data_IF_905543808120
#
_entry.id   IF_905543808120
#
_cell.length_a   1.000
_cell.length_b   1.000
_cell.length_c   1.000
_cell.angle_alpha   90.00
_cell.angle_beta   90.00
_cell.angle_gamma   90.00
#
_symmetry.space_group_name_H-M   'P 1'
#
loop_
_entity.id
_entity.type
_entity.pdbx_description
1 polymer ?
#
# COMPACT_ATOMS: atom_id res chain seq x y z
N UNK A 1 -3.05 -29.26 -16.88
CA UNK A 1 -3.87 -30.48 -16.02
C UNK A 1 -4.99 -30.09 -15.69
N UNK A 2 -5.86 -31.35 -16.48
CA UNK A 2 -7.29 -31.18 -16.73
C UNK A 2 -7.65 -30.70 -15.23
N UNK A 3 -7.62 -31.34 -14.49
CA UNK A 3 -8.16 -31.25 -12.82
C UNK A 3 -7.82 -29.69 -12.62
N UNK A 4 -7.46 -28.78 -13.16
CA UNK A 4 -7.37 -27.59 -12.39
C UNK A 4 -7.62 -26.69 -13.52
N UNK A 5 -8.54 -26.74 -14.63
CA UNK A 5 -8.64 -26.05 -15.97
C UNK A 5 -10.00 -24.70 -15.25
N UNK A 6 -10.25 -25.30 -14.04
CA UNK A 6 -11.38 -24.41 -13.79
C UNK A 6 -11.02 -23.92 -11.87
N UNK A 7 -9.67 -23.93 -11.89
CA UNK A 7 -9.30 -23.30 -11.21
C UNK A 7 -8.80 -21.61 -11.09
N UNK A 8 -10.12 -20.66 -10.66
CA UNK A 8 -9.50 -19.58 -10.73
C UNK A 8 -9.35 -18.94 -9.37
N UNK A 9 -8.68 -17.62 -9.97
CA UNK A 9 -8.08 -16.67 -8.97
C UNK A 9 -8.86 -15.27 -9.06
N UNK A 10 -9.51 -15.07 -7.98
CA UNK A 10 -9.79 -13.98 -8.22
C UNK A 10 -9.27 -12.34 -7.60
N UNK A 11 -9.08 -11.68 -7.60
CA UNK A 11 -8.67 -9.95 -7.00
C UNK A 11 -9.56 -9.61 -6.75
N UNK A 12 -9.65 -8.93 -5.78
CA UNK A 12 -10.60 -8.18 -5.21
C UNK A 12 -10.05 -6.68 -4.77
N UNK A 13 -10.28 -5.42 -5.48
CA UNK A 13 -9.51 -4.11 -5.25
C UNK A 13 -9.76 -3.73 -3.57
N UNK A 14 -8.47 -3.32 -3.50
CA UNK A 14 -8.25 -2.87 -1.56
C UNK A 14 -8.83 -1.45 -1.55
N UNK A 15 -9.25 -0.70 -0.63
CA UNK A 15 -9.31 0.42 -0.21
C UNK A 15 -8.13 1.30 -0.43
N UNK A 16 -7.82 2.53 -1.24
CA UNK A 16 -6.13 3.08 -1.28
C UNK A 16 -5.81 3.06 -0.04
N UNK A 17 -5.98 3.32 1.31
CA UNK A 17 -5.44 3.16 2.47
C UNK A 17 -5.23 1.75 3.40
N UNK A 18 -5.52 0.71 2.26
CA UNK A 18 -5.19 -0.66 2.53
C UNK A 18 -6.42 -0.86 4.27
N UNK A 19 -7.08 -0.04 4.21
CA UNK A 19 -7.91 -0.18 5.73
C UNK A 19 -9.19 -0.90 5.56
N UNK A 20 -9.51 -1.70 6.22
CA UNK A 20 -10.56 -2.86 6.16
C UNK A 20 -11.37 -2.60 7.76
N UNK A 21 -12.58 -2.72 7.42
CA UNK A 21 -13.59 -2.66 8.69
C UNK A 21 -13.80 -4.51 8.60
N UNK A 22 -13.74 -4.72 10.06
CA UNK A 22 -14.15 -6.00 10.39
C UNK A 22 -15.46 -6.45 9.79
N UNK A 23 -16.22 -5.81 9.61
CA UNK A 23 -17.61 -6.18 9.41
C UNK A 23 -17.23 -6.80 7.75
N UNK A 24 -16.41 -5.80 6.95
CA UNK A 24 -16.03 -5.75 5.21
C UNK A 24 -15.72 -7.55 5.28
N UNK A 25 -14.29 -7.45 6.53
CA UNK A 25 -13.77 -8.48 6.18
C UNK A 25 -14.53 -10.10 6.21
N UNK A 26 -15.26 -9.78 7.22
CA UNK A 26 -16.16 -10.83 7.27
C UNK A 26 -16.85 -10.90 6.34
N UNK A 27 -17.66 -10.15 5.50
CA UNK A 27 -18.65 -10.46 4.09
C UNK A 27 -17.57 -11.13 3.34
N UNK A 28 -16.70 -10.75 3.02
CA UNK A 28 -15.67 -11.23 1.95
C UNK A 28 -15.11 -12.63 2.30
N UNK A 29 -15.18 -12.93 3.57
CA UNK A 29 -14.49 -14.44 4.03
C UNK A 29 -15.74 -15.46 3.89
N UNK A 30 -17.06 -15.21 4.13
CA UNK A 30 -18.60 -15.29 3.91
C UNK A 30 -18.62 -16.02 2.47
N UNK A 31 -18.45 -14.88 1.89
CA UNK A 31 -18.37 -15.06 0.27
C UNK A 31 -17.68 -15.82 -0.20
N UNK A 32 -16.67 -15.95 0.28
CA UNK A 32 -15.35 -16.62 -0.40
C UNK A 32 -15.33 -18.09 0.29
N UNK A 33 -15.83 -18.30 1.09
CA UNK A 33 -16.38 -19.63 2.09
C UNK A 33 -17.08 -20.37 1.30
N UNK A 34 -17.99 -19.60 0.86
CA UNK A 34 -19.63 -20.01 0.31
C UNK A 34 -19.02 -20.46 -1.55
N UNK A 35 -18.23 -19.63 -1.94
CA UNK A 35 -17.85 -19.83 -3.61
C UNK A 35 -16.91 -19.96 -4.25
N UNK A 36 -16.00 -20.60 -3.36
CA UNK A 36 -14.24 -20.83 -3.41
C UNK A 36 -14.08 -21.47 -2.16
N UNK A 37 -12.56 -21.71 -2.34
CA UNK A 37 -11.86 -22.82 -1.17
C UNK A 37 -11.96 -22.21 0.10
N UNK A 38 -12.03 -21.09 0.46
CA UNK A 38 -11.88 -20.44 1.80
C UNK A 38 -10.82 -19.55 1.58
N UNK A 39 -9.68 -20.37 0.75
CA UNK A 39 -8.15 -19.41 0.96
C UNK A 39 -7.75 -18.04 0.55
N UNK A 40 -7.37 -17.14 1.11
CA UNK A 40 -7.30 -15.93 0.78
C UNK A 40 -6.00 -15.36 0.96
N UNK A 41 -5.19 -14.63 0.36
CA UNK A 41 -4.43 -13.54 0.36
C UNK A 41 -4.47 -12.45 0.86
N UNK A 42 -3.82 -11.36 1.53
CA UNK A 42 -3.36 -10.14 1.10
C UNK A 42 -1.81 -9.97 0.43
N UNK A 43 -2.06 -9.45 -0.55
CA UNK A 43 -1.26 -9.13 -1.51
C UNK A 43 -0.58 -7.93 -1.39
N UNK A 44 0.79 -7.86 -0.59
CA UNK A 44 1.01 -6.47 -0.67
C UNK A 44 1.90 -5.74 -1.79
N UNK A 45 2.29 -6.32 -2.71
CA UNK A 45 2.91 -6.05 -4.17
C UNK A 45 1.89 -5.12 -4.92
N UNK A 46 0.61 -6.01 -5.05
CA UNK A 46 -0.27 -4.82 -5.88
C UNK A 46 -1.40 -4.60 -4.79
N UNK A 47 -1.57 -4.81 -3.26
CA UNK A 47 -2.49 -4.17 -2.87
C UNK A 47 -3.86 -5.18 -2.83
N UNK A 48 -3.89 -5.95 -3.77
CA UNK A 48 -5.01 -6.70 -3.64
C UNK A 48 -5.42 -7.92 -2.67
N UNK A 49 -6.86 -8.14 -2.41
CA UNK A 49 -7.28 -9.48 -1.18
C UNK A 49 -7.16 -10.25 -2.96
N UNK A 50 -6.38 -11.24 -3.00
CA UNK A 50 -6.04 -12.40 -3.56
C UNK A 50 -7.25 -13.62 -3.44
N UNK A 51 -7.89 -13.76 -3.68
CA UNK A 51 -9.00 -14.93 -3.27
C UNK A 51 -8.86 -16.20 -4.52
N UNK A 52 -8.22 -17.44 -4.10
CA UNK A 52 -7.36 -17.99 -4.70
C UNK A 52 -8.34 -19.76 -4.34
N UNK A 53 -8.78 -20.11 -5.49
CA UNK A 53 -9.80 -21.35 -6.27
C UNK A 53 -11.31 -21.13 -6.28
N UNK A 54 -11.64 -21.05 -7.41
CA UNK A 54 -12.78 -21.27 -7.71
C UNK A 54 -13.47 -21.79 -9.22
N UNK A 55 -14.77 -21.95 -9.38
CA UNK A 55 -14.95 -22.48 -10.54
C UNK A 55 -15.39 -21.50 -11.27
N UNK A 56 -15.40 -21.83 -12.88
CA UNK A 56 -15.80 -20.82 -13.70
C UNK A 56 -17.39 -20.39 -13.47
N UNK A 57 -18.42 -21.35 -12.80
CA UNK A 57 -19.72 -21.12 -13.10
C UNK A 57 -19.56 -20.10 -11.54
N UNK A 58 -18.93 -20.11 -11.05
CA UNK A 58 -18.72 -19.32 -9.72
C UNK A 58 -18.92 -17.83 -9.87
N UNK A 59 -17.47 -17.04 -11.33
CA UNK A 59 -16.95 -16.02 -11.19
C UNK A 59 -18.19 -14.94 -11.40
N UNK A 60 -19.27 -15.26 -12.40
CA UNK A 60 -20.30 -14.35 -12.50
C UNK A 60 -21.38 -13.92 -10.95
N UNK A 61 -21.85 -14.85 -10.21
CA UNK A 61 -22.07 -15.25 -9.14
C UNK A 61 -21.25 -14.16 -8.35
N UNK A 62 -20.25 -14.00 -7.87
CA UNK A 62 -19.09 -13.64 -7.39
C UNK A 62 -19.02 -11.84 -7.29
N UNK A 63 -19.17 -11.93 -8.98
CA UNK A 63 -18.67 -10.28 -9.28
C UNK A 63 -20.14 -9.99 -8.98
N UNK A 64 -21.10 -10.31 -9.26
CA UNK A 64 -22.70 -9.80 -8.83
C UNK A 64 -22.63 -9.82 -6.90
N UNK A 65 -22.40 -10.43 -6.45
CA UNK A 65 -22.45 -10.38 -4.90
C UNK A 65 -21.65 -9.39 -4.33
N UNK A 66 -20.09 -9.40 -4.88
CA UNK A 66 -19.06 -8.17 -4.79
C UNK A 66 -19.57 -6.23 -5.38
N UNK A 67 -20.49 -6.97 -6.60
CA UNK A 67 -21.40 -5.31 -6.72
C UNK A 67 -22.15 -4.91 -5.72
N UNK A 68 -22.96 -5.63 -4.95
CA UNK A 68 -24.18 -5.46 -4.08
C UNK A 68 -23.49 -4.29 -2.96
N UNK A 69 -22.25 -4.82 -2.61
CA UNK A 69 -21.11 -4.22 -1.31
C UNK A 69 -20.16 -3.40 -1.87
N UNK A 70 -20.19 -2.72 -3.11
CA UNK A 70 -19.82 -1.60 -4.09
C UNK A 70 -18.48 -2.32 -4.19
N UNK A 71 -18.18 -3.29 -3.75
CA UNK A 71 -16.27 -3.57 -4.48
C UNK A 71 -15.97 -4.61 -5.72
N UNK A 72 -15.11 -3.97 -6.19
CA UNK A 72 -14.87 -3.64 -7.27
C UNK A 72 -13.22 -5.18 -7.47
N UNK A 73 -13.48 -5.51 -8.86
CA UNK A 73 -12.26 -6.78 -8.54
C UNK A 73 -10.72 -5.24 -8.65
N UNK A 74 -9.87 -6.63 -8.70
CA UNK A 74 -8.32 -5.51 -8.81
C UNK A 74 -7.55 -6.56 -10.07
N UNK A 75 -7.01 -5.83 -10.63
CA UNK A 75 -6.17 -6.00 -11.85
C UNK A 75 -5.44 -7.26 -11.68
N UNK A 76 -5.46 -8.00 -12.93
CA UNK A 76 -4.91 -8.83 -13.00
C UNK A 76 -4.62 -9.17 -14.61
N UNK A 77 -3.31 -10.24 -14.78
CA UNK A 77 -2.68 -10.51 -15.80
C UNK A 77 -1.95 -9.06 -16.67
N UNK A 78 -1.97 -8.44 -18.08
CA UNK A 78 -1.16 -7.76 -18.55
C UNK A 78 -2.02 -6.54 -18.49
N UNK A 79 -2.13 -5.89 -17.34
CA UNK A 79 -3.26 -4.89 -17.45
C UNK A 79 -2.38 -4.38 -16.27
N UNK A 80 -2.94 -2.91 -16.26
CA UNK A 80 -3.00 -1.95 -15.24
C UNK A 80 -3.38 -3.36 -13.42
N UNK A 81 -2.05 -3.42 -12.95
CA UNK A 81 -2.73 -4.08 -11.39
C UNK A 81 -3.27 -2.45 -10.58
N UNK A 82 -3.91 -3.14 -9.46
CA UNK A 82 -4.33 -2.06 -8.36
C UNK A 82 -3.69 -1.21 -7.55
N UNK A 83 -3.88 -0.20 -7.80
CA UNK A 83 -2.41 0.67 -7.24
C UNK A 83 -2.61 0.68 -5.95
N UNK A 84 -1.43 1.12 -5.17
CA UNK A 84 -1.67 0.66 -4.11
C UNK A 84 -0.52 2.20 -3.30
N UNK A 85 -0.86 2.79 -2.26
CA UNK A 85 -0.51 3.77 -1.08
C UNK A 85 -0.02 3.50 0.03
N UNK A 86 0.78 4.22 0.45
CA UNK A 86 0.89 4.08 2.30
C UNK A 86 -0.49 5.02 2.52
N UNK A 87 -0.36 5.30 3.98
CA UNK A 87 -1.06 5.90 4.87
C UNK A 87 -1.10 7.07 4.45
N UNK A 88 -0.47 7.73 4.16
CA UNK A 88 -0.23 9.14 3.94
C UNK A 88 -0.33 10.34 4.78
N UNK A 89 -1.08 11.55 4.51
CA UNK A 89 -1.06 12.73 5.52
C UNK A 89 -2.84 12.56 5.90
N UNK A 90 -3.26 11.44 6.07
CA UNK A 90 -4.47 10.88 7.25
C UNK A 90 -4.11 10.29 8.45
N UNK A 91 -2.44 10.19 8.49
CA UNK A 91 -2.02 9.57 9.59
C UNK A 91 -0.98 9.22 10.07
N UNK A 92 -0.01 9.78 8.56
CA UNK A 92 1.58 10.12 9.01
C UNK A 92 2.40 11.33 8.86
N UNK A 93 2.67 12.02 10.31
CA UNK A 93 3.40 12.96 10.17
C UNK A 93 4.51 13.32 9.19
N UNK A 94 4.95 12.48 8.46
CA UNK A 94 6.32 12.54 7.73
C UNK A 94 5.93 12.26 5.74
N UNK A 95 4.75 12.46 5.54
CA UNK A 95 3.78 12.50 4.55
C UNK A 95 4.10 13.90 4.14
N UNK A 96 4.67 14.18 2.73
CA UNK A 96 5.11 14.99 2.28
C UNK A 96 3.73 15.16 1.21
N UNK A 97 3.38 14.57 0.53
CA UNK A 97 1.99 14.20 -0.25
C UNK A 97 0.78 13.51 0.35
N UNK A 98 -0.26 13.54 -0.32
CA UNK A 98 -0.91 12.91 -0.46
C UNK A 98 -1.75 11.55 -0.63
N UNK A 99 -1.01 10.41 -1.07
CA UNK A 99 -0.97 9.43 -1.08
C UNK A 99 -2.88 8.82 -1.22
N UNK A 100 -3.36 8.84 -0.46
CA UNK A 100 -4.61 8.47 -0.36
C UNK A 100 -5.22 9.08 -1.83
N UNK A 101 -5.73 10.47 -2.21
CA UNK A 101 -6.30 11.19 -2.92
C UNK A 101 -5.62 10.60 -4.22
N UNK A 102 -3.94 10.61 -3.96
CA UNK A 102 -3.55 10.30 -5.46
C UNK A 102 -3.80 8.84 -6.23
N UNK A 103 -3.59 7.78 -5.38
CA UNK A 103 -4.48 6.89 -5.61
C UNK A 103 -5.99 6.23 -5.84
N UNK A 104 -7.10 6.99 -5.27
CA UNK A 104 -8.28 6.73 -5.16
C UNK A 104 -7.97 7.11 -6.69
N UNK A 105 -7.82 8.76 -7.00
CA UNK A 105 -8.00 9.47 -8.36
C UNK A 105 -7.39 8.42 -9.42
N UNK A 106 -6.16 8.35 -9.58
CA UNK A 106 -5.94 7.41 -10.92
C UNK A 106 -6.29 6.09 -10.58
N UNK A 107 -7.07 5.08 -9.69
CA UNK A 107 -7.79 4.30 -9.68
C UNK A 107 -9.04 4.33 -10.42
N UNK A 108 -9.83 5.42 -10.27
CA UNK A 108 -10.72 5.41 -11.06
C UNK A 108 -10.48 6.28 -11.93
N UNK A 109 -9.43 6.74 -12.55
CA UNK A 109 -9.25 7.24 -13.94
C UNK A 109 -8.91 6.02 -14.97
N UNK A 110 -8.05 5.18 -14.32
CA UNK A 110 -7.66 3.96 -14.76
C UNK A 110 -8.59 2.69 -14.62
N UNK A 111 -9.68 2.19 -13.80
CA UNK A 111 -10.59 1.30 -14.03
C UNK A 111 -10.44 0.85 -15.01
N UNK A 112 -11.06 1.04 -16.17
CA UNK A 112 -11.13 0.17 -17.43
C UNK A 112 -9.83 -0.61 -17.70
N UNK A 113 -8.86 0.09 -17.15
CA UNK A 113 -7.57 -0.68 -17.48
C UNK A 113 -7.25 -2.54 -16.50
N UNK A 114 -7.90 -1.51 -15.07
CA UNK A 114 -7.43 -3.15 -14.18
C UNK A 114 -8.36 -4.11 -14.84
N UNK A 115 -9.55 -3.94 -15.40
CA UNK A 115 -10.34 -4.88 -16.02
C UNK A 115 -10.17 -5.69 -17.28
N UNK A 116 -9.34 -5.06 -18.06
CA UNK A 116 -8.73 -5.35 -19.54
C UNK A 116 -7.48 -5.35 -19.34
N UNK A 117 -6.61 -6.58 -20.35
CA UNK A 117 -6.23 -6.72 -20.50
C UNK A 117 -5.45 -6.17 -21.71
N UNK A 118 -5.30 -4.83 -21.64
CA UNK A 118 -4.72 -3.67 -22.72
C UNK A 118 -3.19 -3.55 -23.24
N UNK A 119 -2.08 -4.12 -22.31
CA UNK A 119 -1.29 -4.04 -21.81
C UNK A 119 0.27 -4.94 -22.52
N UNK A 120 1.24 -4.87 -23.01
CA UNK A 120 2.14 -6.21 -23.37
C UNK A 120 2.01 -6.66 -22.23
N UNK A 121 2.33 -6.08 -21.14
CA UNK A 121 2.35 -6.49 -19.34
C UNK A 121 2.25 -5.91 -18.19
N UNK A 122 1.95 -6.61 -17.16
CA UNK A 122 1.34 -5.82 -16.23
C UNK A 122 2.24 -4.57 -15.82
N UNK A 123 1.02 -3.27 -15.21
CA UNK A 123 2.04 -2.35 -14.93
C UNK A 123 1.36 -1.68 -13.51
N UNK A 124 1.87 -1.29 -12.70
CA UNK A 124 2.10 -1.16 -11.31
C UNK A 124 2.47 0.63 -10.98
N UNK A 125 1.28 1.37 -10.26
CA UNK A 125 1.52 2.52 -9.68
C UNK A 125 1.53 2.27 -8.29
N UNK A 126 2.68 2.90 -7.30
CA UNK A 126 2.72 2.78 -6.12
C UNK A 126 3.00 3.98 -5.71
N UNK A 127 2.39 4.89 -4.60
CA UNK A 127 2.59 5.88 -3.88
C UNK A 127 3.10 6.00 -2.77
N UNK A 128 4.43 6.32 -1.96
CA UNK A 128 5.04 6.93 -1.14
C UNK A 128 4.83 8.23 -0.72
N UNK A 129 4.54 8.28 0.79
CA UNK A 129 4.38 9.76 1.01
C UNK A 129 5.67 10.49 1.43
N UNK A 130 6.51 9.66 1.75
CA UNK A 130 8.07 10.52 1.78
C UNK A 130 8.98 9.00 1.67
N UNK A 131 10.19 9.63 1.28
CA UNK A 131 11.37 8.17 1.09
C UNK A 131 11.42 7.27 1.98
N UNK A 132 10.95 7.32 3.39
CA UNK A 132 10.69 5.69 4.13
C UNK A 132 10.33 4.62 3.20
N UNK A 133 9.55 4.91 2.02
CA UNK A 133 9.54 3.39 1.30
C UNK A 133 8.17 2.31 1.71
N UNK A 134 7.35 2.80 2.33
CA UNK A 134 6.41 2.15 3.19
C UNK A 134 6.03 1.17 2.09
N UNK A 135 4.94 0.95 1.25
CA UNK A 135 4.88 0.13 0.52
C UNK A 135 6.09 -0.40 -0.64
N UNK A 136 7.01 -0.20 -0.64
CA UNK A 136 8.13 -0.05 -1.56
C UNK A 136 8.17 0.15 -2.71
N UNK A 137 7.57 1.30 -3.38
CA UNK A 137 7.45 1.80 -4.80
C UNK A 137 8.84 1.89 -4.99
N UNK A 138 9.31 2.54 -5.01
CA UNK A 138 11.04 2.08 -5.90
C UNK A 138 11.30 0.60 -6.24
N UNK A 139 11.08 -0.31 -5.38
CA UNK A 139 11.43 -1.81 -5.45
C UNK A 139 10.24 -2.84 -6.07
N UNK A 140 8.99 -2.14 -6.05
CA UNK A 140 8.04 -3.25 -6.37
C UNK A 140 7.09 -2.52 -7.31
N UNK A 141 7.05 -1.50 -8.31
CA UNK A 141 6.53 -0.82 -8.70
C UNK A 141 7.15 -0.60 -10.24
N UNK A 142 5.99 0.10 -11.38
CA UNK A 142 6.83 -0.08 -12.88
C UNK A 142 6.76 1.58 -12.91
N UNK A 143 5.70 2.16 -11.77
CA UNK A 143 6.07 3.80 -11.81
C UNK A 143 5.72 4.08 -10.02
N UNK A 144 6.68 4.93 -9.87
CA UNK A 144 6.88 5.31 -8.46
C UNK A 144 6.34 6.48 -8.03
N UNK A 145 5.61 7.07 -7.25
CA UNK A 145 5.69 8.51 -7.14
C UNK A 145 5.75 8.25 -5.22
N UNK A 146 7.01 9.20 -5.21
CA UNK A 146 7.60 9.55 -3.84
C UNK A 146 7.52 11.03 -3.48
N UNK A 147 6.98 11.02 -2.50
CA UNK A 147 7.00 12.42 -1.84
C UNK A 147 7.85 12.74 -1.22
N UNK A 148 8.46 14.24 -1.56
CA UNK A 148 9.77 14.49 -1.11
C UNK A 148 9.72 16.31 -0.45
N UNK A 149 10.98 16.63 0.05
CA UNK A 149 10.62 18.00 0.55
C UNK A 149 11.20 18.96 -0.73
N UNK A 150 11.01 20.42 -0.61
CA UNK A 150 11.43 21.14 -1.39
C UNK A 150 12.97 21.73 -1.57
N UNK A 151 12.88 21.63 -0.14
CA UNK A 151 14.53 22.51 -0.16
C UNK A 151 15.14 21.64 0.84
N UNK A 152 16.36 22.39 1.41
CA UNK A 152 17.65 21.79 1.92
C UNK A 152 16.91 21.46 3.59
N UNK A 153 17.19 19.87 4.01
CA UNK A 153 16.90 19.58 5.75
C UNK A 153 17.29 20.84 6.49
N UNK A 154 15.96 21.28 7.19
CA UNK A 154 16.13 22.13 8.27
C UNK A 154 15.90 21.93 9.90
N UNK A 155 17.28 21.50 10.78
CA UNK A 155 17.38 20.76 11.88
C UNK A 155 16.92 21.91 13.05
N UNK A 156 16.16 21.67 13.60
CA UNK A 156 15.60 22.26 14.55
C UNK A 156 16.59 21.47 16.02
N UNK A 157 17.73 21.74 16.40
CA UNK A 157 18.68 21.22 17.08
C UNK A 157 17.95 21.74 18.56
N UNK A 158 17.30 22.59 19.15
CA UNK A 158 16.92 22.28 20.20
C UNK A 158 15.33 20.82 20.65
N UNK A 159 14.74 20.92 19.34
CA UNK A 159 14.13 19.75 19.46
C UNK A 159 14.46 18.41 19.76
N UNK A 160 15.21 18.54 19.38
CA UNK A 160 16.07 17.34 18.72
C UNK A 160 17.11 17.01 20.19
N UNK A 161 17.78 17.54 20.78
CA UNK A 161 18.41 17.84 21.94
C UNK A 161 17.19 17.66 22.95
N UNK A 162 16.30 18.15 23.18
CA UNK A 162 15.29 17.67 24.23
C UNK A 162 14.52 16.33 23.74
N UNK A 163 14.59 15.70 22.70
CA UNK A 163 13.97 14.38 22.31
C UNK A 163 14.94 13.65 22.93
N UNK A 164 16.60 13.35 22.19
CA UNK A 164 17.87 12.72 22.63
C UNK A 164 17.61 12.82 24.67
N UNK A 165 17.21 14.22 24.94
CA UNK A 165 17.33 14.48 26.50
C UNK A 165 16.50 13.73 27.34
N UNK A 166 15.10 13.10 26.76
CA UNK A 166 14.15 12.47 27.22
C UNK A 166 13.08 13.51 28.11
N UNK A 167 13.09 14.49 27.18
CA UNK A 167 11.95 15.37 27.82
C UNK A 167 11.11 15.49 27.16
N UNK A 168 10.87 15.13 25.55
CA UNK A 168 9.84 14.84 24.88
C UNK A 168 8.74 13.74 25.38
N UNK A 169 7.66 13.70 25.79
CA UNK A 169 6.84 12.20 26.09
C UNK A 169 6.14 11.71 24.91
N UNK A 170 5.67 10.47 24.49
CA UNK A 170 5.85 9.53 26.03
C UNK A 170 6.94 9.22 26.54
N UNK A 171 8.11 9.15 25.72
CA UNK A 171 10.20 8.84 26.02
C UNK A 171 10.71 9.41 24.93
N UNK A 172 11.55 9.52 25.25
CA UNK A 172 12.96 9.66 23.88
C UNK A 172 13.63 8.07 23.41
N UNK A 173 13.10 7.29 24.40
CA UNK A 173 13.58 5.86 24.08
C UNK A 173 14.91 5.16 24.09
N UNK A 174 15.69 4.65 23.19
CA UNK A 174 17.17 4.08 23.78
C UNK A 174 18.22 5.26 24.09
N UNK A 175 17.87 6.73 23.54
CA UNK A 175 18.86 7.72 24.03
C UNK A 175 18.58 8.38 24.81
N UNK A 176 17.28 8.44 25.41
CA UNK A 176 17.11 9.19 27.21
C UNK A 176 18.20 9.17 27.78
N UNK A 177 18.31 9.85 28.54
CA UNK A 177 19.50 10.45 29.93
C UNK A 177 21.15 9.80 28.81
N UNK A 178 21.08 10.26 27.54
CA UNK A 178 22.76 10.25 27.10
C UNK A 178 22.80 11.21 26.77
N UNK A 179 24.32 11.57 27.21
CA UNK A 179 25.22 12.87 26.69
C UNK A 179 25.37 13.11 25.36
N UNK A 180 24.66 13.91 24.54
CA UNK A 180 24.59 13.75 23.30
C UNK A 180 24.78 14.94 22.85
N UNK A 181 25.80 15.31 21.83
CA UNK A 181 26.51 16.91 21.41
C UNK A 181 25.54 17.40 20.61
N UNK A 182 25.53 18.30 20.00
CA UNK A 182 24.92 18.99 18.84
C UNK A 182 25.15 18.32 17.20
N UNK A 183 23.87 18.06 17.04
CA UNK A 183 23.62 17.02 15.70
C UNK A 183 24.22 17.96 15.20
N UNK A 184 24.67 16.74 14.21
CA UNK A 184 25.32 17.31 12.77
C UNK A 184 24.85 16.44 11.66
N UNK A 185 24.33 17.06 10.96
CA UNK A 185 23.33 15.93 9.83
C UNK A 185 25.00 15.44 8.99
N UNK A 186 24.99 16.10 8.77
CA UNK A 186 26.39 16.12 7.34
C UNK A 186 27.47 14.92 7.90
N UNK A 187 27.38 14.74 9.94
CA UNK A 187 28.57 13.96 10.05
C UNK A 187 28.05 12.66 10.39
N UNK A 188 26.53 12.80 11.20
CA UNK A 188 26.05 11.83 11.25
C UNK A 188 24.94 11.06 10.46
N UNK A 189 24.69 11.07 9.27
CA UNK A 189 23.96 10.66 8.66
C UNK A 189 24.54 10.76 6.89
N UNK A 190 24.60 12.19 6.30
CA UNK A 190 25.43 12.56 5.10
C UNK A 190 26.40 11.50 4.75
N UNK A 191 27.29 11.77 5.78
CA UNK A 191 28.92 10.63 5.11
C UNK A 191 28.69 10.19 5.61
N UNK A 192 28.05 9.29 6.66
CA UNK A 192 27.66 7.93 6.98
C UNK A 192 27.34 6.95 5.54
N UNK A 193 26.75 7.34 4.72
CA UNK A 193 26.22 7.24 3.66
C UNK A 193 26.79 6.32 2.75
N UNK A 194 26.79 5.02 2.46
CA UNK A 194 28.21 4.62 1.25
C UNK A 194 28.55 4.83 -0.27
N UNK A 195 26.85 5.75 -0.37
CA UNK A 195 26.86 6.10 -2.38
C UNK A 195 26.98 7.70 -2.13
#
# INVERSE_FOLDING_TARGET
>A
FPSIAHFHTMRINQPASKLYTSDYLRCICDLWEYRGSGMMNMHGSTGDMVCIGTFTEQLEPIFYELGHVQQDLGGSGSNLRTPSCCIGKARCEYSCIDTQALCYELTHYYQDELHRPAFPYKFKFKFDGCPNGCVASIARSDMSFIGTWKDNIRINQEAVQAYIGGEIAPNAGVHAGKDWGKFDIDKEVINLCPT
#
